data_IF_063506585775
#
_entry.id   IF_063506585775
#
_cell.length_a   1.000
_cell.length_b   1.000
_cell.length_c   1.000
_cell.angle_alpha   90.00
_cell.angle_beta   90.00
_cell.angle_gamma   90.00
#
_symmetry.space_group_name_H-M   'P 1'
#
loop_
_entity.id
_entity.type
_entity.pdbx_description
1 polymer ?
#
# COMPACT_ATOMS: atom_id res chain seq x y z
N UNK A 1 -10.79 7.00 -16.50
CA UNK A 1 -11.17 8.37 -15.98
C UNK A 1 -10.22 9.07 -15.80
N UNK A 2 -10.08 10.40 -16.96
CA UNK A 2 -8.84 11.38 -16.68
C UNK A 2 -8.95 11.96 -15.30
N UNK A 3 -8.67 12.39 -14.32
CA UNK A 3 -8.60 13.58 -13.38
C UNK A 3 -8.05 14.74 -14.07
N UNK A 4 -9.39 15.45 -14.08
CA UNK A 4 -8.88 17.34 -13.91
C UNK A 4 -8.05 17.80 -12.94
N UNK A 5 -6.97 18.65 -13.70
CA UNK A 5 -6.11 18.96 -12.79
C UNK A 5 -6.59 20.20 -11.67
N UNK A 6 -7.85 20.59 -11.80
CA UNK A 6 -8.69 21.37 -10.81
C UNK A 6 -8.68 20.37 -9.44
N UNK A 7 -9.52 19.12 -9.82
CA UNK A 7 -9.25 17.96 -8.81
C UNK A 7 -8.41 17.90 -7.99
N UNK A 8 -7.06 18.58 -8.18
CA UNK A 8 -5.42 18.03 -7.71
C UNK A 8 -5.64 19.35 -6.77
N UNK A 9 -5.48 20.17 -7.42
CA UNK A 9 -4.78 21.66 -6.47
C UNK A 9 -6.15 22.77 -6.36
N UNK A 10 -5.89 23.17 -5.07
CA UNK A 10 -7.16 24.19 -4.80
C UNK A 10 -6.79 25.38 -5.64
N UNK A 11 -5.80 25.89 -6.25
CA UNK A 11 -5.93 26.97 -7.35
C UNK A 11 -6.32 27.27 -8.80
N UNK A 12 -6.54 26.64 -8.91
CA UNK A 12 -6.69 26.67 -10.77
C UNK A 12 -8.36 26.54 -11.03
N UNK A 13 -8.95 27.64 -11.63
CA UNK A 13 -9.84 27.97 -12.08
C UNK A 13 -9.55 27.92 -13.41
N UNK A 14 -10.88 26.70 -14.09
CA UNK A 14 -11.18 26.32 -15.80
C UNK A 14 -11.42 27.64 -16.58
N UNK A 15 -12.10 28.60 -16.58
CA UNK A 15 -12.73 29.67 -17.22
C UNK A 15 -11.51 30.95 -17.22
N UNK A 16 -10.33 30.83 -18.61
CA UNK A 16 -9.61 31.91 -19.01
C UNK A 16 -8.23 31.93 -17.81
N UNK A 17 -7.18 31.19 -17.91
CA UNK A 17 -6.27 30.83 -16.94
C UNK A 17 -5.40 31.92 -17.27
N UNK A 18 -5.01 32.78 -16.75
CA UNK A 18 -4.11 33.83 -16.50
C UNK A 18 -2.76 32.80 -16.83
N UNK A 19 -2.11 33.85 -17.12
CA UNK A 19 -0.28 33.22 -17.29
C UNK A 19 0.25 32.99 -16.10
N UNK A 20 0.04 33.45 -14.82
CA UNK A 20 0.55 33.08 -13.80
C UNK A 20 -0.21 32.00 -13.37
N UNK A 21 -1.55 31.52 -13.74
CA UNK A 21 -2.01 29.88 -13.59
C UNK A 21 -1.23 28.81 -14.59
N UNK A 22 -1.08 29.36 -15.52
CA UNK A 22 -1.05 28.31 -16.20
C UNK A 22 1.12 27.70 -16.12
N UNK A 23 1.87 29.12 -15.63
CA UNK A 23 3.30 28.82 -14.99
C UNK A 23 2.94 27.68 -13.57
N UNK A 24 1.75 28.06 -13.10
CA UNK A 24 1.37 27.32 -11.46
C UNK A 24 0.71 25.76 -12.19
N UNK A 25 0.65 25.34 -13.27
CA UNK A 25 -0.11 23.92 -13.89
C UNK A 25 1.38 23.26 -14.49
N UNK A 26 2.05 23.96 -15.12
CA UNK A 26 3.30 23.27 -15.41
C UNK A 26 4.28 22.94 -14.10
N UNK A 27 4.39 23.73 -13.35
CA UNK A 27 5.41 23.45 -11.89
C UNK A 27 4.57 22.66 -11.60
N UNK A 28 3.62 22.37 -11.33
CA UNK A 28 2.69 21.16 -10.88
C UNK A 28 3.03 19.95 -11.15
N UNK A 29 2.78 20.31 -13.02
CA UNK A 29 3.37 18.52 -13.56
C UNK A 29 4.54 18.29 -13.71
N UNK A 30 5.63 19.63 -13.28
CA UNK A 30 7.01 18.87 -13.01
C UNK A 30 7.17 18.24 -11.97
N UNK A 31 6.65 19.27 -11.03
CA UNK A 31 6.72 18.23 -9.52
C UNK A 31 6.38 16.48 -9.66
N UNK A 32 5.02 16.66 -9.96
CA UNK A 32 4.68 15.07 -10.20
C UNK A 32 5.56 14.29 -10.51
N UNK A 33 6.21 14.56 -12.14
CA UNK A 33 7.18 14.12 -12.51
C UNK A 33 8.31 13.60 -12.18
N UNK A 34 8.62 14.72 -11.30
CA UNK A 34 9.93 14.34 -10.66
C UNK A 34 9.60 13.40 -9.05
N UNK A 35 8.51 13.63 -8.77
CA UNK A 35 8.05 12.52 -7.77
C UNK A 35 7.78 11.22 -8.33
N UNK A 36 6.92 11.31 -9.40
CA UNK A 36 7.19 9.68 -10.16
C UNK A 36 8.68 8.97 -10.46
N UNK A 37 9.23 9.93 -10.79
CA UNK A 37 11.18 9.36 -11.14
C UNK A 37 11.42 9.33 -10.13
N UNK A 38 11.50 10.17 -8.35
CA UNK A 38 11.91 9.47 -7.34
C UNK A 38 11.26 8.35 -6.96
N UNK A 39 9.90 7.91 -7.03
CA UNK A 39 9.21 6.72 -6.68
C UNK A 39 10.08 5.18 -7.37
N UNK A 40 10.14 5.71 -8.78
CA UNK A 40 10.71 4.68 -9.60
C UNK A 40 12.28 4.36 -8.80
N UNK A 41 13.07 5.05 -8.57
CA UNK A 41 14.15 5.13 -7.87
C UNK A 41 14.00 4.45 -6.72
N UNK A 42 13.41 4.72 -6.09
CA UNK A 42 12.51 4.23 -4.74
C UNK A 42 12.42 2.67 -4.77
N UNK A 43 12.04 2.04 -6.12
CA UNK A 43 11.25 0.52 -6.09
C UNK A 43 12.48 -0.18 -6.42
N UNK A 44 13.52 0.74 -7.31
CA UNK A 44 14.26 -0.51 -7.87
C UNK A 44 15.42 -0.13 -6.29
N UNK A 45 15.54 0.22 -5.18
CA UNK A 45 15.89 -0.09 -4.01
C UNK A 45 15.61 -1.04 -3.35
N UNK A 46 14.04 -0.93 -3.05
CA UNK A 46 13.34 -2.21 -2.60
C UNK A 46 13.82 -3.51 -2.98
N UNK A 47 13.82 -3.25 -4.33
CA UNK A 47 13.95 -4.47 -5.20
C UNK A 47 15.53 -5.46 -4.57
N UNK A 48 16.53 -4.36 -4.24
CA UNK A 48 17.99 -4.37 -4.07
C UNK A 48 17.87 -4.93 -2.64
N UNK A 49 17.37 -4.62 -1.37
CA UNK A 49 16.91 -4.95 -0.40
C UNK A 49 16.49 -6.23 0.06
N UNK A 50 15.72 -6.83 -0.72
CA UNK A 50 15.25 -8.24 -0.97
C UNK A 50 16.29 -9.03 -1.61
N UNK A 51 16.97 -8.26 -2.51
CA UNK A 51 18.14 -9.59 -2.70
C UNK A 51 19.38 -9.65 -1.99
N UNK A 52 19.57 -8.46 -0.86
CA UNK A 52 20.78 -8.18 -0.06
C UNK A 52 20.62 -8.94 1.78
N UNK A 53 20.08 -9.61 1.76
CA UNK A 53 19.23 -9.91 3.11
C UNK A 53 20.68 -10.44 4.30
N UNK A 54 22.44 -10.19 3.81
CA UNK A 54 23.26 -10.63 4.60
C UNK A 54 24.06 -9.98 5.00
N UNK A 55 23.95 -8.33 4.84
CA UNK A 55 24.86 -7.56 5.56
C UNK A 55 23.85 -6.46 6.05
N UNK A 56 24.40 -6.19 7.35
CA UNK A 56 23.91 -5.15 8.04
C UNK A 56 24.27 -3.88 8.21
N UNK A 57 25.57 -3.67 7.16
CA UNK A 57 25.84 -2.17 6.94
C UNK A 57 25.30 -1.98 5.82
N UNK A 58 25.10 -2.94 4.52
CA UNK A 58 24.32 -2.41 3.53
C UNK A 58 22.64 -1.98 3.61
N UNK A 59 22.35 -2.58 4.69
CA UNK A 59 20.83 -2.50 4.86
C UNK A 59 20.55 -1.15 5.57
N UNK A 60 21.16 -0.98 6.48
CA UNK A 60 21.43 0.77 7.27
C UNK A 60 21.97 1.64 5.68
N UNK A 61 22.60 1.44 4.95
CA UNK A 61 22.82 2.31 4.05
C UNK A 61 21.35 2.69 3.42
N UNK A 62 21.02 1.59 2.88
CA UNK A 62 19.69 1.41 1.85
C UNK A 62 18.41 2.06 2.73
N UNK A 63 18.68 1.99 4.09
CA UNK A 63 17.25 2.61 4.87
C UNK A 63 16.91 3.99 5.31
N UNK A 64 18.90 4.48 5.13
CA UNK A 64 18.76 5.90 5.52
C UNK A 64 18.42 6.81 3.69
N UNK A 65 19.06 5.89 2.34
CA UNK A 65 18.55 6.65 0.98
C UNK A 65 17.25 6.73 1.28
N UNK A 66 16.42 5.17 1.57
CA UNK A 66 14.80 5.19 1.64
C UNK A 66 14.10 6.13 2.66
N UNK A 67 14.78 6.71 3.76
CA UNK A 67 14.31 7.96 4.46
C UNK A 67 14.16 9.51 3.86
N UNK A 68 15.55 9.34 3.05
CA UNK A 68 16.07 10.66 2.24
C UNK A 68 15.22 10.76 0.95
N UNK A 69 14.59 9.82 0.61
CA UNK A 69 13.67 9.86 -0.76
C UNK A 69 12.37 10.39 0.05
N UNK A 70 11.81 9.35 0.95
CA UNK A 70 10.56 9.99 1.51
C UNK A 70 10.59 11.60 2.28
N UNK A 71 11.21 12.15 2.38
CA UNK A 71 11.72 13.58 3.06
C UNK A 71 11.78 14.71 1.81
N UNK A 72 12.18 13.66 0.53
CA UNK A 72 12.48 14.67 -0.51
C UNK A 72 10.67 14.37 -1.42
N UNK A 73 10.10 13.77 -1.06
CA UNK A 73 8.80 13.31 -1.92
C UNK A 73 7.58 14.45 -0.93
N UNK A 74 7.86 14.07 0.39
CA UNK A 74 6.90 14.94 1.65
C UNK A 74 7.31 16.47 1.01
N UNK A 75 8.29 16.70 0.72
CA UNK A 75 8.72 18.47 0.83
C UNK A 75 7.93 18.71 -0.66
N UNK A 76 8.11 18.21 -1.78
CA UNK A 76 7.84 18.48 -2.70
C UNK A 76 6.01 18.03 -3.15
N UNK A 77 4.97 17.38 -2.28
CA UNK A 77 3.97 17.14 -2.51
C UNK A 77 3.34 18.52 -1.55
N UNK A 78 3.81 18.94 -0.07
CA UNK A 78 3.56 19.98 0.63
C UNK A 78 3.74 21.30 -0.64
N UNK A 79 5.17 21.67 -1.36
CA UNK A 79 4.86 22.73 -2.42
C UNK A 79 3.00 22.83 -3.73
N UNK A 80 3.01 21.14 -3.60
CA UNK A 80 1.66 21.13 -4.86
C UNK A 80 0.25 21.88 -3.69
N UNK A 81 0.45 21.83 -2.57
CA UNK A 81 -1.10 22.25 -1.81
C UNK A 81 -1.99 21.54 -2.09
N UNK A 82 -2.26 20.51 -1.86
CA UNK A 82 -3.03 19.17 -2.70
C UNK A 82 -4.61 19.46 -1.62
N UNK A 83 -5.39 19.10 -2.73
CA UNK A 83 -7.29 19.25 -2.67
C UNK A 83 -7.34 18.00 -1.66
N UNK A 84 -8.27 18.58 -1.11
CA UNK A 84 -8.51 17.73 0.06
C UNK A 84 -9.63 17.03 -0.51
N UNK A 85 -10.61 16.65 -1.50
CA UNK A 85 -11.03 16.10 -2.21
C UNK A 85 -10.37 14.49 -3.11
N UNK A 86 -8.92 15.42 -3.25
CA UNK A 86 -7.92 14.12 -3.37
C UNK A 86 -7.08 13.27 -2.39
N UNK A 87 -7.19 13.95 -1.07
CA UNK A 87 -6.32 13.38 -0.10
C UNK A 87 -7.68 12.61 0.13
N UNK A 88 -8.93 12.89 0.65
CA UNK A 88 -9.66 11.94 0.97
C UNK A 88 -9.85 10.54 0.00
N UNK A 89 -9.81 10.46 -1.15
CA UNK A 89 -10.11 9.53 -1.96
C UNK A 89 -8.73 8.74 -2.33
N UNK A 90 -7.18 9.06 -2.08
CA UNK A 90 -5.98 8.27 -1.84
C UNK A 90 -6.57 7.88 -0.28
N UNK A 91 -6.86 8.08 0.66
CA UNK A 91 -7.23 7.64 2.06
C UNK A 91 -8.14 6.34 1.88
N UNK A 92 -9.70 6.71 1.09
CA UNK A 92 -10.11 5.80 0.97
C UNK A 92 -9.67 4.52 -0.21
N UNK A 93 -8.82 4.96 -1.24
CA UNK A 93 -7.98 3.84 -1.76
C UNK A 93 -7.39 2.97 -1.06
N UNK A 94 -6.42 3.57 -0.15
CA UNK A 94 -6.02 2.81 0.77
C UNK A 94 -6.49 2.04 1.63
N UNK A 95 -7.09 2.44 2.49
CA UNK A 95 -8.39 1.81 3.07
C UNK A 95 -8.83 0.32 2.16
N UNK A 96 -9.70 1.05 1.32
CA UNK A 96 -9.78 -0.67 0.17
C UNK A 96 -8.31 -1.68 0.15
N UNK A 97 -7.28 -1.33 -0.23
CA UNK A 97 -6.10 -1.94 -0.22
C UNK A 97 -5.95 -2.80 0.98
N UNK A 98 -5.92 -2.31 2.65
CA UNK A 98 -6.28 -2.87 3.33
C UNK A 98 -6.73 -3.81 3.84
N UNK A 99 -8.18 -3.35 3.65
CA UNK A 99 -9.16 -4.41 3.12
C UNK A 99 -9.22 -5.92 2.84
N UNK A 100 -8.91 -5.94 1.54
CA UNK A 100 -8.55 -6.88 0.67
C UNK A 100 -7.29 -7.76 0.98
N UNK A 101 -6.03 -6.96 1.87
CA UNK A 101 -5.18 -7.85 2.26
C UNK A 101 -5.59 -8.61 3.46
N UNK A 102 -5.76 -7.68 4.72
CA UNK A 102 -6.61 -8.26 5.91
C UNK A 102 -7.70 -9.45 5.14
N UNK A 103 -8.34 -9.46 4.42
CA UNK A 103 -9.31 -10.46 4.09
C UNK A 103 -8.58 -11.64 2.99
N UNK A 104 -7.50 -11.41 2.58
CA UNK A 104 -6.61 -12.58 2.17
C UNK A 104 -5.74 -12.81 2.68
N UNK A 105 -5.49 -12.22 3.74
CA UNK A 105 -5.14 -13.12 5.48
C UNK A 105 -5.48 -13.93 6.31
N UNK A 106 -6.51 -13.46 6.42
CA UNK A 106 -7.90 -14.19 7.17
C UNK A 106 -8.01 -15.35 6.69
N UNK A 107 -8.43 -15.28 5.13
CA UNK A 107 -8.33 -16.08 4.77
C UNK A 107 -7.60 -17.74 4.73
N UNK A 108 -6.12 -17.18 4.32
CA UNK A 108 -5.09 -17.66 4.37
C UNK A 108 -5.34 -18.03 5.86
N UNK A 109 -5.12 -17.60 6.74
CA UNK A 109 -5.74 -18.24 8.00
C UNK A 109 -6.23 -19.52 8.35
N UNK A 110 -7.34 -18.82 7.72
CA UNK A 110 -8.51 -20.00 8.21
C UNK A 110 -8.40 -21.28 7.74
N UNK A 111 -7.14 -21.29 6.10
CA UNK A 111 -7.06 -22.48 5.43
C UNK A 111 -5.64 -23.05 6.29
N UNK A 112 -5.11 -22.45 6.91
CA UNK A 112 -3.98 -23.07 7.58
C UNK A 112 -4.08 -23.49 8.93
N UNK A 113 -4.88 -22.86 9.41
CA UNK A 113 -5.59 -23.63 10.52
C UNK A 113 -6.72 -24.77 10.47
N UNK A 114 -6.88 -25.13 9.36
CA UNK A 114 -7.67 -26.25 8.80
C UNK A 114 -6.74 -27.82 8.53
N UNK A 115 -5.30 -27.68 8.49
CA UNK A 115 -4.75 -28.72 8.08
C UNK A 115 -3.79 -28.46 8.94
N UNK A 116 -3.55 -27.55 10.29
CA UNK A 116 -2.50 -27.58 11.47
C UNK A 116 -1.25 -27.47 10.79
N UNK A 117 -0.86 -26.74 9.60
CA UNK A 117 0.34 -26.47 9.66
C UNK A 117 0.68 -24.74 8.84
N UNK A 118 1.98 -24.71 8.94
CA UNK A 118 1.92 -23.02 8.90
C UNK A 118 2.43 -22.98 7.42
N UNK A 119 2.38 -21.74 7.39
CA UNK A 119 2.33 -21.32 5.32
C UNK A 119 3.62 -21.65 4.58
N UNK A 120 4.54 -21.47 5.47
CA UNK A 120 6.13 -22.53 5.04
C UNK A 120 6.04 -23.87 4.53
N UNK A 121 5.42 -24.51 5.15
CA UNK A 121 5.31 -25.99 5.71
C UNK A 121 4.42 -26.04 4.29
N UNK A 122 3.39 -25.55 4.22
CA UNK A 122 2.89 -26.07 2.80
C UNK A 122 3.32 -25.28 1.60
N UNK A 123 3.79 -24.37 1.67
CA UNK A 123 4.70 -23.89 0.58
C UNK A 123 5.82 -24.97 0.02
N UNK A 124 6.29 -25.62 0.69
CA UNK A 124 7.41 -26.22 0.75
C UNK A 124 6.73 -28.18 0.27
N UNK A 125 5.55 -28.04 0.55
CA UNK A 125 5.07 -29.68 0.65
C UNK A 125 4.30 -29.04 -1.11
N UNK A 126 3.86 -27.36 -1.31
CA UNK A 126 3.66 -27.66 -2.97
C UNK A 126 4.88 -27.63 -3.51
N UNK A 127 5.75 -27.47 -3.59
CA UNK A 127 7.34 -26.83 -4.15
C UNK A 127 7.47 -28.76 -3.98
N UNK A 128 7.71 -29.61 -3.23
CA UNK A 128 7.84 -30.75 -3.55
C UNK A 128 6.68 -31.89 -4.36
N UNK A 129 5.43 -30.93 -4.27
CA UNK A 129 4.24 -31.71 -5.20
C UNK A 129 4.94 -31.83 -6.82
N UNK A 130 5.26 -30.06 -6.97
CA UNK A 130 5.33 -29.53 -8.48
C UNK A 130 6.51 -30.44 -8.53
N UNK A 131 7.80 -30.60 -8.11
CA UNK A 131 9.56 -31.42 -8.38
C UNK A 131 9.13 -32.96 -8.52
N UNK A 132 8.06 -33.40 -8.22
CA UNK A 132 7.38 -34.50 -8.27
C UNK A 132 8.05 -35.35 -7.64
N UNK A 133 8.51 -34.70 -5.88
CA UNK A 133 9.42 -35.61 -5.01
C UNK A 133 8.38 -36.26 -4.27
N UNK A 134 7.12 -35.95 -4.03
CA UNK A 134 6.29 -36.49 -3.07
C UNK A 134 4.56 -36.97 -4.30
N UNK A 135 4.17 -37.71 -3.98
CA UNK A 135 2.92 -38.26 -4.92
C UNK A 135 1.96 -37.43 -4.57
N UNK A 136 0.87 -37.52 -5.23
CA UNK A 136 -0.17 -36.51 -4.64
C UNK A 136 -0.98 -37.27 -3.92
N UNK A 137 -0.88 -38.36 -3.55
CA UNK A 137 -1.72 -39.19 -2.61
C UNK A 137 -0.68 -39.27 -1.13
N UNK A 138 0.38 -39.25 -0.97
CA UNK A 138 1.40 -38.86 0.34
C UNK A 138 1.03 -37.32 0.78
N UNK A 139 0.98 -36.58 -0.49
CA UNK A 139 0.62 -34.84 0.44
C UNK A 139 -0.93 -35.04 0.90
N UNK A 140 -1.94 -35.33 0.01
CA UNK A 140 -3.10 -35.79 0.26
C UNK A 140 -3.46 -35.61 1.57
N UNK A 141 -2.89 -37.24 2.03
CA UNK A 141 -2.91 -37.75 3.35
C UNK A 141 -2.12 -37.02 3.92
N UNK A 142 -1.33 -36.32 4.24
CA UNK A 142 -0.60 -35.22 5.05
C UNK A 142 -1.25 -34.02 5.46
N UNK A 143 -2.03 -33.77 4.79
CA UNK A 143 -3.31 -32.90 4.70
C UNK A 143 -4.64 -33.18 5.25
N UNK A 144 -4.76 -34.43 5.43
CA UNK A 144 -6.03 -34.74 5.72
C UNK A 144 -6.91 -35.02 4.44
N UNK A 145 -6.80 -35.11 3.56
CA UNK A 145 -7.81 -34.97 2.07
C UNK A 145 -7.82 -35.49 1.30
N UNK A 146 -8.40 -35.44 0.29
CA UNK A 146 -8.85 -36.22 -1.29
C UNK A 146 -7.68 -35.63 -2.11
N UNK A 147 -7.15 -36.52 -3.13
CA UNK A 147 -6.62 -36.00 -4.09
C UNK A 147 -7.10 -34.48 -4.78
N UNK A 148 -8.22 -34.66 -5.37
CA UNK A 148 -9.20 -33.53 -6.09
C UNK A 148 -8.92 -32.32 -4.79
N UNK A 149 -9.39 -32.76 -3.72
CA UNK A 149 -9.00 -31.39 -2.87
C UNK A 149 -7.69 -30.62 -2.57
N UNK A 150 -6.81 -31.69 -2.70
CA UNK A 150 -5.48 -30.93 -2.68
C UNK A 150 -4.84 -30.10 -3.70
N UNK A 151 -5.91 -30.25 -5.07
CA UNK A 151 -5.68 -29.54 -6.18
C UNK A 151 -6.04 -28.23 -5.95
N UNK A 152 -7.59 -28.23 -5.48
CA UNK A 152 -8.15 -26.98 -5.32
C UNK A 152 -7.73 -26.08 -4.15
N UNK A 153 -7.22 -26.64 -2.90
CA UNK A 153 -6.85 -26.18 -1.87
C UNK A 153 -5.16 -25.41 -2.52
N UNK A 154 -4.35 -25.82 -3.30
CA UNK A 154 -2.98 -25.50 -3.97
C UNK A 154 -3.74 -24.18 -4.69
N UNK A 155 -4.71 -24.38 -5.42
CA UNK A 155 -4.98 -23.37 -6.71
C UNK A 155 -5.40 -21.92 -5.41
N UNK A 156 -6.25 -22.14 -4.74
CA UNK A 156 -7.21 -21.52 -3.78
C UNK A 156 -6.14 -20.76 -2.84
N UNK A 157 -4.78 -21.56 -2.12
CA UNK A 157 -4.25 -20.89 -1.16
C UNK A 157 -2.92 -19.91 -2.18
N UNK A 158 -2.64 -20.28 -3.18
CA UNK A 158 -1.22 -19.54 -4.02
C UNK A 158 -1.83 -18.49 -4.99
N UNK A 159 -3.57 -18.73 -5.12
CA UNK A 159 -3.43 -17.66 -5.24
C UNK A 159 -3.94 -16.42 -4.30
N UNK A 160 -4.85 -16.86 -3.39
CA UNK A 160 -4.30 -15.92 -2.23
C UNK A 160 -2.94 -15.18 -2.07
N UNK A 161 -2.38 -16.03 -1.59
CA UNK A 161 -0.78 -15.11 -1.91
C UNK A 161 -0.07 -14.67 -2.92
N UNK A 162 -0.82 -14.49 -4.31
CA UNK A 162 -0.09 -14.03 -5.29
C UNK A 162 -1.10 -12.75 -5.15
N UNK A 163 -2.52 -12.59 -4.77
CA UNK A 163 -2.94 -11.44 -4.66
C UNK A 163 -2.49 -10.26 -3.52
N UNK A 164 -1.64 -11.33 -2.72
CA UNK A 164 -1.32 -10.73 -1.12
C UNK A 164 -0.13 -10.14 -1.94
N UNK A 165 0.91 -10.59 -2.05
CA UNK A 165 2.23 -10.03 -2.80
C UNK A 165 2.11 -8.53 -4.15
N UNK A 166 0.66 -8.96 -4.73
CA UNK A 166 0.67 -7.55 -5.82
C UNK A 166 0.17 -6.60 -5.05
N UNK A 167 -0.53 -6.69 -4.26
CA UNK A 167 -0.78 -5.55 -2.81
C UNK A 167 -0.19 -4.96 -1.91
N UNK A 168 0.89 -5.85 -1.67
CA UNK A 168 2.10 -5.49 -1.32
C UNK A 168 2.98 -4.65 -2.03
N UNK A 169 3.17 -5.04 -3.25
CA UNK A 169 4.44 -4.43 -3.91
C UNK A 169 3.11 -2.96 -4.65
N UNK A 170 2.45 -3.01 -4.70
CA UNK A 170 1.18 -2.14 -5.24
C UNK A 170 1.86 -1.11 -4.25
N UNK A 171 1.12 -0.94 -2.76
CA UNK A 171 1.40 -0.50 -1.57
C UNK A 171 3.07 -0.14 -1.16
N UNK A 172 4.18 -1.24 -1.72
CA UNK A 172 5.63 -0.75 -1.52
C UNK A 172 5.37 -1.02 0.22
N UNK A 173 4.41 -1.44 0.93
CA UNK A 173 4.01 -1.60 2.39
C UNK A 173 3.62 -3.21 2.89
N UNK A 174 3.54 -3.63 4.12
CA UNK A 174 2.95 -4.82 4.56
C UNK A 174 1.25 -3.80 5.08
N UNK A 175 0.71 -5.06 5.53
CA UNK A 175 -0.91 -4.69 5.95
C UNK A 175 -0.24 -3.73 7.70
N UNK A 176 0.40 -3.94 8.39
CA UNK A 176 0.20 -3.66 9.72
C UNK A 176 0.59 -1.98 9.25
N UNK A 177 2.31 -1.50 8.74
CA UNK A 177 2.30 -0.43 8.23
C UNK A 177 1.24 0.27 7.81
N UNK A 178 0.57 0.10 6.63
CA UNK A 178 -0.42 0.80 6.38
C UNK A 178 -1.67 0.96 7.64
N UNK A 179 -2.04 0.10 8.34
CA UNK A 179 -2.98 0.42 8.96
C UNK A 179 -2.46 1.60 10.56
N UNK A 180 -1.15 1.14 10.48
CA UNK A 180 -0.79 2.56 11.67
C UNK A 180 -0.88 4.00 11.09
N UNK A 181 -0.07 3.74 9.58
CA UNK A 181 -0.27 5.21 8.47
C UNK A 181 -2.11 5.70 8.49
N UNK A 182 -3.25 4.80 8.40
CA UNK A 182 -4.55 4.91 8.43
C UNK A 182 -5.08 5.40 9.94
N UNK A 183 -4.66 4.80 11.25
CA UNK A 183 -4.88 5.23 12.07
C UNK A 183 -4.17 6.77 12.50
N UNK A 184 -2.97 7.06 12.06
CA UNK A 184 -2.48 8.47 12.48
C UNK A 184 -3.28 9.51 11.98
N UNK A 185 -3.38 9.14 10.43
CA UNK A 185 -4.37 10.04 9.65
C UNK A 185 -5.92 10.14 10.15
N UNK A 186 -6.70 8.94 10.22
CA UNK A 186 -7.65 9.20 11.28
C UNK A 186 -7.87 10.10 12.97
N UNK A 187 -6.98 9.59 13.42
CA UNK A 187 -5.91 10.94 14.46
C UNK A 187 -6.43 12.20 14.15
N UNK A 188 -5.86 12.45 13.42
CA UNK A 188 -5.06 13.40 12.82
C UNK A 188 -6.46 14.66 12.10
N UNK A 189 -7.74 13.98 11.56
CA UNK A 189 -8.95 14.21 11.22
C UNK A 189 -9.74 14.43 11.94
N UNK A 190 -9.77 13.56 13.39
CA UNK A 190 -10.25 13.65 14.53
C UNK A 190 -10.43 14.66 15.18
N UNK A 191 -8.85 15.13 15.25
CA UNK A 191 -8.43 16.55 16.22
C UNK A 191 -8.59 17.50 15.38
N UNK A 192 -8.31 17.83 13.93
CA UNK A 192 -8.62 18.48 13.18
C UNK A 192 -10.65 19.21 12.87
N UNK A 193 -11.00 18.14 13.00
CA UNK A 193 -12.59 18.11 13.37
C UNK A 193 -13.47 18.68 14.91
N UNK A 194 -12.29 18.25 16.11
CA UNK A 194 -13.07 19.03 17.16
C UNK A 194 -12.35 20.43 17.14
N UNK A 195 -11.07 20.93 16.83
CA UNK A 195 -10.94 22.10 17.02
C UNK A 195 -11.34 22.93 15.87
N UNK A 196 -12.46 22.56 14.93
CA UNK A 196 -13.41 23.09 13.82
C UNK A 196 -14.64 23.73 14.38
N UNK A 197 -14.88 22.33 15.32
CA UNK A 197 -16.22 22.72 15.95
C UNK A 197 -16.03 23.45 17.21
N UNK A 198 -15.04 23.88 17.91
CA UNK A 198 -14.39 24.44 18.64
C UNK A 198 -14.46 25.59 18.79
N UNK A 199 -14.04 26.00 17.75
CA UNK A 199 -14.01 27.37 16.99
C UNK A 199 -15.65 27.95 16.70
N UNK A 200 -16.08 26.93 15.82
CA UNK A 200 -17.67 27.53 15.78
C UNK A 200 -18.57 27.50 16.43
N UNK A 201 -18.36 26.45 17.88
CA UNK A 201 -18.79 27.03 19.04
C UNK A 201 -18.70 28.53 19.72
N UNK A 202 -17.59 29.05 19.69
CA UNK A 202 -16.77 29.68 20.23
C UNK A 202 -17.09 31.59 19.73
N UNK A 203 -17.10 31.11 17.86
CA UNK A 203 -17.65 32.17 17.27
C UNK A 203 -18.92 32.27 17.70
N UNK A 204 -20.03 31.39 17.84
CA UNK A 204 -21.74 31.60 17.94
C UNK A 204 -21.50 31.88 19.49
N UNK A 205 -20.62 32.00 20.53
CA UNK A 205 -20.92 32.76 21.76
C UNK A 205 -20.85 34.62 21.99
N UNK A 206 -20.33 34.53 20.45
CA UNK A 206 -19.64 36.09 20.66
C UNK A 206 -20.55 36.67 19.80
N UNK A 207 -21.82 36.07 19.26
CA UNK A 207 -22.96 36.64 18.42
C UNK A 207 -24.69 36.70 19.45
#
# INVERSE_FOLDING_TARGET
NRIKLKDVVKTIEEDDPTEDEMNQRTRVILLLEEIRQTFKKKRKIYAKLDECCTLERRVTAIQKEIMAFKEEIVTRLRDIKLEKTLIDRIIETVEDYVRQMRNCQRDLSAYLLSTGKNQEEIKDLFRKLDSRDISPVLAAKELNMSVDELFSYKEMILGKIEILQRLQEKCCHNVSDLEEVLWRIKRGNNAAMRAKQELIRSNLRLV
#
